data_IF_463365712722
#
_entry.id   IF_463365712722
#
_cell.length_a   1.000
_cell.length_b   1.000
_cell.length_c   1.000
_cell.angle_alpha   90.00
_cell.angle_beta   90.00
_cell.angle_gamma   90.00
#
_symmetry.space_group_name_H-M   'P 1'
#
loop_
_entity.id
_entity.type
_entity.pdbx_description
1 polymer ?
#
# COMPACT_ATOMS: atom_id res chain seq x y z
N UNK A 1 10.61 5.08 3.87
CA UNK A 1 11.43 3.85 3.92
C UNK A 1 12.88 3.55 3.02
N UNK A 2 13.81 3.06 3.70
CA UNK A 2 14.80 2.30 2.65
C UNK A 2 14.51 0.81 2.41
N UNK A 3 14.24 1.21 0.59
CA UNK A 3 13.50 -0.11 -0.24
C UNK A 3 15.07 -1.06 0.40
N UNK A 4 14.29 -2.31 0.11
CA UNK A 4 15.41 -3.17 -0.20
C UNK A 4 16.42 -2.91 -1.86
N UNK A 5 17.77 -3.57 -1.45
CA UNK A 5 18.27 -3.14 -2.98
C UNK A 5 18.00 -4.34 -3.63
N UNK A 6 18.49 -3.96 -5.33
CA UNK A 6 18.31 -4.81 -6.08
C UNK A 6 16.82 -5.61 -6.79
N UNK A 7 16.70 -6.62 -7.47
CA UNK A 7 15.51 -7.00 -8.39
C UNK A 7 14.59 -7.45 -7.01
N UNK A 8 14.45 -7.74 -5.91
CA UNK A 8 13.67 -7.90 -4.38
C UNK A 8 12.94 -6.49 -4.24
N UNK A 9 13.80 -5.67 -4.32
CA UNK A 9 13.23 -4.43 -3.63
C UNK A 9 12.25 -3.97 -5.04
N UNK A 10 12.92 -4.00 -6.39
CA UNK A 10 12.08 -3.16 -7.52
C UNK A 10 10.36 -4.58 -7.30
N UNK A 11 10.25 -5.58 -7.17
CA UNK A 11 9.52 -6.73 -6.69
C UNK A 11 8.92 -6.06 -6.07
N UNK A 12 8.88 -5.25 -4.79
CA UNK A 12 8.90 -5.18 -3.60
C UNK A 12 7.89 -3.80 -4.48
N UNK A 13 8.52 -2.90 -4.86
CA UNK A 13 8.22 -1.57 -4.77
C UNK A 13 6.73 -1.53 -6.19
N UNK A 14 7.25 -2.41 -7.02
CA UNK A 14 6.23 -2.64 -7.74
C UNK A 14 4.74 -3.23 -7.87
N UNK A 15 4.44 -4.01 -6.39
CA UNK A 15 3.63 -4.71 -6.04
C UNK A 15 2.90 -3.63 -5.15
N UNK A 16 3.67 -3.06 -4.37
CA UNK A 16 3.34 -1.38 -3.67
C UNK A 16 2.14 -0.61 -4.65
N UNK A 17 3.15 -0.07 -5.50
CA UNK A 17 2.39 0.73 -6.66
C UNK A 17 1.19 0.01 -7.10
N UNK A 18 1.51 -1.04 -7.48
CA UNK A 18 -0.04 -1.66 -8.19
C UNK A 18 -1.13 -2.14 -7.13
N UNK A 19 -0.64 -2.47 -6.06
CA UNK A 19 -1.68 -2.89 -4.83
C UNK A 19 -2.05 -1.21 -4.30
N UNK A 20 -1.57 -0.11 -3.97
CA UNK A 20 -2.04 0.98 -3.86
C UNK A 20 -3.17 1.38 -4.85
N UNK A 21 -2.85 1.54 -6.33
CA UNK A 21 -3.84 1.85 -7.17
C UNK A 21 -4.69 1.12 -7.14
N UNK A 22 -4.58 -0.12 -7.25
CA UNK A 22 -6.00 -1.37 -6.97
C UNK A 22 -7.16 -1.06 -6.01
N UNK A 23 -6.01 -0.72 -4.81
CA UNK A 23 -6.93 -0.64 -3.60
C UNK A 23 -7.87 1.09 -3.87
N UNK A 24 -7.15 2.41 -4.03
CA UNK A 24 -7.98 3.59 -4.44
C UNK A 24 -9.17 3.79 -5.59
N UNK A 25 -8.42 2.29 -6.47
CA UNK A 25 -9.78 2.23 -7.96
C UNK A 25 -10.56 1.49 -7.02
N UNK A 26 -10.82 0.54 -6.49
CA UNK A 26 -11.78 -0.15 -5.58
C UNK A 26 -12.67 0.99 -4.59
N UNK A 27 -11.49 1.39 -3.96
CA UNK A 27 -12.53 2.59 -2.79
C UNK A 27 -13.44 3.78 -3.77
N UNK A 28 -12.91 4.36 -5.26
CA UNK A 28 -13.71 4.89 -6.01
C UNK A 28 -14.61 4.53 -6.29
N UNK A 29 -14.61 3.45 -7.00
CA UNK A 29 -15.94 2.79 -7.20
C UNK A 29 -16.60 2.21 -6.44
N UNK A 30 -16.73 2.06 -5.27
CA UNK A 30 -17.47 2.06 -3.98
C UNK A 30 -18.28 3.26 -3.85
N UNK A 31 -18.12 3.77 -3.85
CA UNK A 31 -17.93 5.51 -3.02
C UNK A 31 -19.02 5.78 -4.52
N UNK A 32 -18.57 5.84 -5.78
CA UNK A 32 -19.21 6.18 -7.10
C UNK A 32 -20.53 5.20 -7.21
N UNK A 33 -20.25 3.81 -6.60
CA UNK A 33 -21.84 3.25 -6.72
C UNK A 33 -22.76 3.39 -5.68
N UNK A 34 -22.34 4.09 -4.73
CA UNK A 34 -22.98 4.38 -3.78
C UNK A 34 -23.79 6.21 -3.47
N UNK A 35 -23.07 6.80 -4.89
CA UNK A 35 -23.60 7.83 -5.01
C UNK A 35 -24.59 7.94 -6.23
N UNK A 36 -24.60 6.89 -7.20
CA UNK A 36 -25.39 6.97 -8.10
C UNK A 36 -26.64 6.21 -7.65
N UNK A 37 -26.39 5.40 -6.52
CA UNK A 37 -27.68 4.66 -6.23
C UNK A 37 -28.03 3.06 -7.37
N UNK A 38 -27.00 2.99 -7.85
CA UNK A 38 -27.03 1.83 -8.42
C UNK A 38 -25.77 0.66 -8.26
N UNK A 39 -26.08 -0.69 -7.81
CA UNK A 39 -25.34 -1.50 -6.85
C UNK A 39 -24.63 -2.28 -7.82
N UNK A 40 -24.54 -2.50 -9.08
CA UNK A 40 -23.53 -3.34 -10.09
C UNK A 40 -22.35 -3.84 -9.59
N UNK A 41 -21.68 -2.88 -8.85
CA UNK A 41 -20.15 -2.94 -9.07
C UNK A 41 -19.82 -3.33 -7.34
N UNK A 42 -20.68 -2.77 -6.49
CA UNK A 42 -20.11 -2.67 -5.32
C UNK A 42 -19.05 -3.74 -4.52
N UNK A 43 -19.83 -5.30 -4.77
CA UNK A 43 -18.75 -6.66 -4.09
C UNK A 43 -17.38 -6.27 -5.22
N UNK A 44 -17.80 -6.61 -6.79
CA UNK A 44 -16.17 -6.51 -7.24
C UNK A 44 -15.45 -5.22 -6.88
N UNK A 45 -15.60 -4.44 -6.56
CA UNK A 45 -14.93 -3.20 -6.32
C UNK A 45 -14.36 -3.34 -4.83
N UNK A 46 -15.25 -3.84 -3.81
CA UNK A 46 -15.14 -4.01 -2.30
C UNK A 46 -13.83 -5.13 -2.56
N UNK A 47 -14.13 -6.05 -3.07
CA UNK A 47 -12.80 -7.14 -3.24
C UNK A 47 -11.38 -6.52 -3.60
N UNK A 48 -11.29 -5.52 -4.96
CA UNK A 48 -10.01 -5.02 -4.96
C UNK A 48 -9.55 -3.76 -3.89
N UNK A 49 -10.67 -3.37 -3.58
CA UNK A 49 -9.99 -2.47 -2.08
C UNK A 49 -9.52 -3.46 -1.26
N UNK A 50 -10.11 -4.38 -0.81
CA UNK A 50 -9.45 -5.25 0.27
C UNK A 50 -8.17 -6.26 -0.50
N UNK A 51 -8.59 -6.63 -1.25
CA UNK A 51 -7.28 -7.34 -1.82
C UNK A 51 -5.87 -6.49 -2.03
N UNK A 52 -6.12 -4.87 -2.38
CA UNK A 52 -4.83 -3.99 -2.34
C UNK A 52 -4.51 -4.12 -0.64
N UNK A 53 -4.99 -3.75 0.12
CA UNK A 53 -5.15 -3.74 1.36
C UNK A 53 -4.18 -4.62 2.19
N UNK A 54 -4.69 -5.70 1.88
CA UNK A 54 -4.04 -6.97 2.36
C UNK A 54 -2.30 -7.30 1.66
N UNK A 55 -2.13 -6.79 0.33
CA UNK A 55 -0.97 -6.89 0.01
C UNK A 55 -0.13 -5.89 0.43
N UNK A 56 -1.05 -4.79 0.79
CA UNK A 56 -0.33 -3.52 1.44
C UNK A 56 0.67 -3.85 2.78
N UNK A 57 -0.52 -4.76 3.43
CA UNK A 57 -0.35 -5.30 5.13
C UNK A 57 0.89 -6.30 4.93
N UNK A 58 0.52 -7.21 4.04
CA UNK A 58 1.88 -8.09 3.79
C UNK A 58 3.03 -7.12 3.76
N UNK A 59 3.00 -6.49 2.83
CA UNK A 59 4.69 -6.04 2.49
C UNK A 59 5.36 -5.24 3.60
N UNK A 60 3.76 -4.79 4.32
CA UNK A 60 4.41 -3.72 6.17
C UNK A 60 4.87 -4.43 6.79
N UNK A 61 4.80 -5.70 6.86
CA UNK A 61 4.82 -7.03 7.56
C UNK A 61 6.53 -7.32 7.06
N UNK A 62 6.47 -7.60 5.86
CA UNK A 62 7.85 -7.83 4.80
C UNK A 62 9.07 -6.95 5.36
N UNK A 63 8.61 -5.71 5.50
CA UNK A 63 9.31 -4.36 5.42
C UNK A 63 9.85 -3.36 6.51
N UNK A 64 9.34 -4.64 7.51
CA UNK A 64 9.28 -3.62 9.00
C UNK A 64 10.64 -3.29 9.42
N UNK A 65 11.99 -3.97 8.65
CA UNK A 65 12.74 -3.71 9.71
C UNK A 65 13.88 -2.92 8.46
N UNK A 66 12.67 -2.58 7.36
CA UNK A 66 13.10 -1.12 6.72
C UNK A 66 12.76 -0.04 6.82
N UNK A 67 12.15 0.27 8.09
CA UNK A 67 11.50 1.74 8.85
C UNK A 67 12.67 2.27 9.89
N UNK A 68 13.57 3.85 9.51
CA UNK A 68 14.10 4.02 10.27
C UNK A 68 13.76 3.99 12.02
N UNK A 69 14.64 3.77 12.76
CA UNK A 69 14.66 3.53 13.88
C UNK A 69 13.99 5.02 14.48
N UNK A 70 14.86 6.66 13.94
CA UNK A 70 13.85 7.73 13.70
C UNK A 70 12.57 7.83 14.08
N UNK A 71 11.78 6.89 13.21
CA UNK A 71 10.56 7.48 13.09
C UNK A 71 9.49 6.17 14.21
N UNK A 72 10.20 5.42 14.58
CA UNK A 72 9.49 4.21 15.80
C UNK A 72 10.20 4.75 17.21
N UNK A 73 9.61 6.60 17.66
CA UNK A 73 9.89 6.60 18.56
C UNK A 73 8.96 6.47 19.88
N UNK A 74 9.41 5.57 21.07
CA UNK A 74 8.60 5.59 21.73
C UNK A 74 7.95 4.12 21.91
N UNK A 75 8.33 2.92 21.18
CA UNK A 75 7.58 1.64 21.44
C UNK A 75 6.88 1.19 20.37
N UNK A 76 6.74 2.27 19.09
CA UNK A 76 5.69 2.06 18.00
C UNK A 76 6.11 1.11 17.15
N UNK A 77 5.70 -0.01 17.30
CA UNK A 77 5.62 -1.10 16.62
C UNK A 77 6.44 -0.79 14.73
N UNK A 78 7.54 -0.96 14.47
CA UNK A 78 8.13 -0.82 13.09
C UNK A 78 7.40 -0.79 12.15
N UNK A 79 5.76 -2.61 12.01
CA UNK A 79 5.35 -2.60 11.11
C UNK A 79 4.00 -1.84 11.37
N UNK A 80 3.84 -1.30 11.63
CA UNK A 80 2.77 -0.09 12.51
C UNK A 80 2.93 1.02 11.40
N UNK A 81 4.26 1.31 11.79
CA UNK A 81 4.53 2.68 10.71
C UNK A 81 4.69 2.48 9.32
N UNK A 82 5.15 1.39 8.81
CA UNK A 82 5.29 0.35 7.44
C UNK A 82 3.72 0.81 7.44
N UNK A 83 2.74 0.09 7.63
CA UNK A 83 1.58 -0.39 7.22
C UNK A 83 1.07 1.39 7.17
N UNK A 84 1.35 2.59 8.09
CA UNK A 84 0.37 3.89 8.02
C UNK A 84 1.41 4.68 6.87
N UNK A 85 2.74 4.42 6.84
CA UNK A 85 2.94 5.06 5.36
C UNK A 85 2.64 4.65 4.12
N UNK A 86 2.54 3.09 4.32
CA UNK A 86 2.20 2.45 2.56
C UNK A 86 0.66 3.23 2.39
N UNK A 87 -0.45 3.03 3.90
CA UNK A 87 -1.84 2.87 3.37
C UNK A 87 -1.97 4.42 3.06
N UNK A 88 -1.19 5.36 3.71
CA UNK A 88 -1.45 6.96 3.07
C UNK A 88 -0.77 6.96 1.98
N UNK A 89 -0.06 5.83 1.24
CA UNK A 89 0.34 6.76 0.15
C UNK A 89 2.15 7.43 0.25
N UNK A 90 2.74 7.75 1.56
CA UNK A 90 3.50 8.15 1.44
C UNK A 90 4.92 7.36 0.77
N UNK A 91 4.71 6.30 0.51
CA UNK A 91 6.03 5.61 0.41
C UNK A 91 5.96 5.43 -1.93
N UNK A 92 4.89 6.18 -2.02
CA UNK A 92 4.69 5.74 -3.56
C UNK A 92 5.82 7.03 -4.12
N UNK A 93 6.18 7.92 -3.92
CA UNK A 93 7.34 8.63 -4.39
C UNK A 93 8.82 7.67 -4.40
N UNK A 94 8.81 7.02 -3.36
CA UNK A 94 10.16 6.39 -2.79
C UNK A 94 10.03 4.83 -3.69
N UNK A 95 9.34 4.44 -4.02
CA UNK A 95 8.67 2.88 -4.46
C UNK A 95 8.67 3.23 -6.15
N UNK A 96 8.17 4.48 -6.68
CA UNK A 96 8.48 5.13 -7.93
C UNK A 96 10.03 4.55 -8.99
N UNK A 97 10.64 5.65 -7.60
CA UNK A 97 12.16 5.68 -7.48
C UNK A 97 12.90 4.01 -7.62
N UNK A 98 12.50 3.53 -6.94
CA UNK A 98 13.05 2.24 -6.95
C UNK A 98 12.33 1.26 -8.28
N UNK A 99 11.56 1.36 -8.89
CA UNK A 99 10.67 0.70 -9.74
C UNK A 99 11.85 1.17 -11.12
N UNK A 100 11.89 2.40 -10.91
CA UNK A 100 12.85 2.93 -12.56
C UNK A 100 14.03 2.71 -12.43
N UNK A 101 14.65 2.33 -11.52
CA UNK A 101 16.29 2.47 -11.41
C UNK A 101 16.87 3.72 -10.98
#
# INVERSE_FOLDING_TARGET
>A
MTWPEGVRGRAFAAAYLVAFAVMVVGIALVLGSQLSGRDLLVWPAAAMAVAGQLIITGLARLLRDAVPASLTKGRADPRNVAWNRMSLGRELPGAWRVVRG
#
